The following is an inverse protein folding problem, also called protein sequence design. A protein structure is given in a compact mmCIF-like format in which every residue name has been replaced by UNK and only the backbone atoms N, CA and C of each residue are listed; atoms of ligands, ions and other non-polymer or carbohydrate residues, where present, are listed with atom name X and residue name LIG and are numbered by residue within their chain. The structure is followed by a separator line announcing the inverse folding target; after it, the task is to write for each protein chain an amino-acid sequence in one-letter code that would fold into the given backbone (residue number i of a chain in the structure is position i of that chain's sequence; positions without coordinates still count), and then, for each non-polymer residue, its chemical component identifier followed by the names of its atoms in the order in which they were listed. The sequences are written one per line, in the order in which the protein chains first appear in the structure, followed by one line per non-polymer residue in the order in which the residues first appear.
data_IF_906951921427
#
_entry.id   IF_906951921427
#
_cell.length_a   1.000
_cell.length_b   1.000
_cell.length_c   1.000
_cell.angle_alpha   90.00
_cell.angle_beta   90.00
_cell.angle_gamma   90.00
#
_symmetry.space_group_name_H-M   'P 1'
#
loop_
_entity.id
_entity.type
_entity.pdbx_description
1 polymer ?
#
# COMPACT_ATOMS: atom_id res chain seq x y z
N UNK A 1 -0.57 -10.65 -13.83
CA UNK A 1 0.25 -9.64 -12.98
C UNK A 1 -1.05 -8.48 -12.27
N UNK A 2 -1.93 -8.27 -12.64
CA UNK A 2 -3.52 -7.34 -12.63
C UNK A 2 -4.02 -7.69 -11.36
N UNK A 3 -4.24 -9.49 -11.24
CA UNK A 3 -4.98 -9.89 -10.18
C UNK A 3 -4.16 -10.05 -9.02
N UNK A 4 -3.35 -10.68 -8.96
CA UNK A 4 -2.32 -10.53 -7.82
C UNK A 4 -2.90 -9.31 -7.01
N UNK A 5 -2.74 -8.18 -7.33
CA UNK A 5 -2.47 -6.96 -6.84
C UNK A 5 -3.95 -6.56 -6.72
N UNK A 6 -5.04 -6.69 -6.74
CA UNK A 6 -6.18 -6.90 -7.04
C UNK A 6 -6.67 -7.73 -5.67
N UNK A 7 -6.27 -9.20 -5.58
CA UNK A 7 -5.90 -10.04 -3.99
C UNK A 7 -5.93 -9.38 -2.96
N UNK A 8 -4.43 -8.51 -3.31
CA UNK A 8 -4.10 -7.79 -2.31
C UNK A 8 -4.17 -6.94 -1.61
N UNK A 9 -5.14 -5.91 -2.55
CA UNK A 9 -6.35 -4.96 -2.00
C UNK A 9 -7.08 -5.44 -1.22
N UNK A 10 -7.56 -6.36 -1.63
CA UNK A 10 -8.74 -7.20 -1.13
C UNK A 10 -8.67 -7.41 0.20
N UNK A 11 -7.35 -8.31 0.52
CA UNK A 11 -7.00 -8.88 1.89
C UNK A 11 -6.86 -7.57 2.41
N UNK A 12 -6.03 -6.31 2.06
CA UNK A 12 -6.20 -5.29 2.91
C UNK A 12 -7.03 -4.36 3.61
N UNK A 13 -8.68 -4.25 2.60
CA UNK A 13 -9.91 -4.16 2.74
C UNK A 13 -10.47 -5.11 3.99
N UNK A 14 -10.18 -6.69 3.68
CA UNK A 14 -11.05 -7.79 4.61
C UNK A 14 -10.33 -7.34 5.97
N UNK A 15 -8.66 -7.13 5.94
CA UNK A 15 -8.19 -7.12 7.16
C UNK A 15 -8.64 -5.89 8.33
N UNK A 16 -8.99 -4.35 7.53
CA UNK A 16 -9.82 -3.37 8.20
C UNK A 16 -11.13 -3.61 8.60
N UNK A 17 -12.07 -4.08 7.94
CA UNK A 17 -13.46 -4.84 8.14
C UNK A 17 -12.76 -5.45 9.79
N UNK A 18 -11.94 -6.24 9.63
CA UNK A 18 -11.70 -7.41 10.37
C UNK A 18 -11.33 -6.73 12.06
N UNK A 19 -10.57 -5.73 11.96
CA UNK A 19 -9.76 -5.21 12.69
C UNK A 19 -10.70 -4.59 13.54
N UNK A 20 -11.61 -3.27 12.18
CA UNK A 20 -12.89 -2.61 13.13
C UNK A 20 -14.42 -3.48 13.64
N UNK A 21 -14.47 -5.00 13.29
CA UNK A 21 -15.29 -5.53 13.65
C UNK A 21 -14.97 -6.35 15.24
N UNK A 22 -13.59 -6.66 15.30
CA UNK A 22 -12.57 -6.78 16.52
C UNK A 22 -12.69 -5.86 17.92
N UNK A 23 -12.47 -4.15 17.07
CA UNK A 23 -12.88 -3.21 17.69
C UNK A 23 -13.87 -3.33 18.52
N UNK A 24 -15.53 -2.97 17.60
CA UNK A 24 -16.64 -2.84 18.22
C UNK A 24 -16.96 -4.18 19.43
N UNK A 25 -16.57 -5.59 18.69
CA UNK A 25 -17.00 -6.59 20.02
C UNK A 25 -15.82 -6.90 21.19
N UNK A 26 -15.12 -5.56 21.53
CA UNK A 26 -14.02 -5.64 22.37
C UNK A 26 -13.55 -6.75 22.57
N UNK A 27 -12.98 -7.66 21.57
CA UNK A 27 -11.96 -9.00 21.51
C UNK A 27 -10.36 -8.10 20.62
N UNK A 28 -9.87 -7.90 21.77
CA UNK A 28 -8.44 -7.49 22.39
C UNK A 28 -7.49 -7.91 21.38
N UNK A 29 -7.58 -9.81 21.57
CA UNK A 29 -7.24 -10.52 20.35
C UNK A 29 -7.36 -10.57 18.99
N UNK A 30 -8.18 -10.54 18.73
CA UNK A 30 -8.59 -9.88 17.21
C UNK A 30 -8.07 -8.70 16.81
N UNK A 31 -7.83 -7.61 17.30
CA UNK A 31 -7.04 -6.96 17.36
C UNK A 31 -5.39 -6.76 17.13
N UNK A 32 -4.83 -7.65 18.03
CA UNK A 32 -3.63 -7.37 17.82
C UNK A 32 -3.47 -9.02 16.72
N UNK A 33 -4.25 -9.60 16.34
CA UNK A 33 -3.92 -10.68 14.97
C UNK A 33 -3.85 -9.63 14.32
N UNK A 34 -4.95 -8.44 14.28
CA UNK A 34 -5.19 -7.97 12.30
C UNK A 34 -4.05 -7.19 12.52
N UNK A 35 -3.46 -6.38 13.61
CA UNK A 35 -2.06 -5.90 13.64
C UNK A 35 -0.94 -6.12 13.26
N UNK A 36 -1.07 -7.67 13.61
CA UNK A 36 0.29 -7.90 13.22
C UNK A 36 -0.26 -8.59 11.41
N UNK A 37 -1.37 -8.60 11.15
CA UNK A 37 -1.37 -9.07 9.73
C UNK A 37 -1.00 -8.26 8.86
N UNK A 38 -1.72 -6.78 9.84
CA UNK A 38 -1.65 -5.44 8.69
C UNK A 38 0.14 -5.31 8.38
N UNK A 39 1.01 -5.31 9.26
CA UNK A 39 2.11 -5.17 8.83
C UNK A 39 2.60 -6.44 8.48
N UNK A 40 2.89 -7.40 8.16
CA UNK A 40 3.03 -8.50 7.02
C UNK A 40 2.75 -8.17 6.19
N UNK A 41 1.28 -7.70 5.73
CA UNK A 41 0.90 -6.86 4.69
C UNK A 41 1.59 -5.61 3.99
N UNK A 42 1.90 -4.92 4.98
CA UNK A 42 2.71 -4.00 4.64
C UNK A 42 4.03 -4.26 4.32
N UNK A 43 4.83 -5.68 4.40
CA UNK A 43 6.00 -5.68 4.36
C UNK A 43 6.09 -6.19 3.07
N UNK A 44 4.93 -6.81 2.46
CA UNK A 44 4.69 -7.97 1.14
C UNK A 44 3.94 -6.47 -0.28
N UNK A 45 3.14 -6.31 0.66
CA UNK A 45 1.74 -5.47 -0.36
C UNK A 45 2.66 -4.16 -0.46
N UNK A 46 3.78 -3.90 0.38
CA UNK A 46 4.56 -2.35 -0.09
C UNK A 46 5.24 -2.79 -1.28
N UNK A 47 6.35 -3.73 -1.12
CA UNK A 47 7.23 -4.00 -2.56
C UNK A 47 6.39 -3.99 -3.85
N UNK A 48 5.42 -4.45 -3.62
CA UNK A 48 3.93 -5.31 -4.67
C UNK A 48 3.90 -4.52 -5.12
N UNK A 49 2.82 -3.32 -4.25
CA UNK A 49 1.82 -2.53 -4.88
C UNK A 49 2.69 -0.74 -5.09
N UNK A 50 3.56 -0.43 -3.85
CA UNK A 50 4.40 0.61 -4.16
C UNK A 50 5.30 0.98 -4.63
N UNK A 51 6.32 0.10 -4.77
CA UNK A 51 7.16 -0.03 -6.27
C UNK A 51 7.41 0.40 -7.59
N UNK A 52 6.01 -0.23 -8.59
CA UNK A 52 5.98 0.18 -9.45
C UNK A 52 4.79 1.73 -9.32
N UNK A 53 4.27 2.19 -8.40
CA UNK A 53 4.01 3.50 -8.20
C UNK A 53 5.34 4.70 -7.94
N UNK A 54 6.30 4.08 -7.32
CA UNK A 54 7.31 4.63 -6.87
C UNK A 54 7.90 5.26 -7.90
N UNK A 55 8.28 4.19 -8.73
CA UNK A 55 9.05 4.16 -10.39
C UNK A 55 7.98 4.55 -10.96
N UNK A 56 6.84 4.71 -11.42
CA UNK A 56 6.22 5.87 -12.21
C UNK A 56 6.57 7.24 -11.40
N UNK A 57 6.62 8.07 -10.42
CA UNK A 57 6.52 8.90 -10.00
C UNK A 57 7.67 8.98 -9.83
N UNK A 58 9.11 8.87 -9.68
CA UNK A 58 10.56 9.10 -10.38
C UNK A 58 10.51 9.38 -11.24
N UNK A 59 10.03 8.78 -12.36
CA UNK A 59 9.84 9.05 -13.56
C UNK A 59 9.92 10.21 -14.02
N UNK A 60 8.41 10.35 -13.27
CA UNK A 60 7.74 12.15 -13.60
C UNK A 60 8.30 12.90 -13.38
N UNK A 61 9.15 12.81 -12.11
CA UNK A 61 9.61 13.99 -11.17
C UNK A 61 10.78 14.12 -12.07
N UNK A 62 11.88 12.94 -12.87
CA UNK A 62 12.92 13.08 -13.53
C UNK A 62 12.46 14.02 -14.66
N UNK A 63 10.86 13.36 -15.86
CA UNK A 63 11.25 14.27 -16.54
C UNK A 63 10.73 15.34 -16.62
N UNK A 64 9.83 16.04 -15.36
CA UNK A 64 9.57 17.64 -14.99
C UNK A 64 10.80 18.46 -14.33
N UNK A 65 11.81 17.77 -13.72
CA UNK A 65 12.70 17.98 -13.63
C UNK A 65 14.41 18.51 -15.17
N UNK A 66 13.72 17.63 -15.95
CA UNK A 66 14.51 17.61 -17.33
C UNK A 66 14.33 19.14 -18.17
N UNK A 67 12.65 18.74 -18.17
CA UNK A 67 12.01 20.23 -18.69
C UNK A 67 12.55 21.51 -18.04
N UNK A 68 12.40 21.43 -16.51
CA UNK A 68 12.97 22.86 -15.83
C UNK A 68 14.01 23.21 -16.61
N UNK A 69 14.97 22.35 -17.15
CA UNK A 69 16.58 22.80 -17.23
C UNK A 69 16.81 22.82 -18.65
N UNK A 70 15.78 22.72 -19.60
CA UNK A 70 15.33 22.99 -20.90
C UNK A 70 15.06 24.62 -21.22
N UNK A 71 13.94 24.90 -20.48
CA UNK A 71 13.43 25.97 -20.64
C UNK A 71 14.16 27.19 -19.42
N UNK A 72 15.33 26.57 -18.76
CA UNK A 72 16.58 28.04 -17.84
C UNK A 72 17.88 28.03 -18.92
N UNK A 73 17.92 27.59 -20.15
CA UNK A 73 19.02 27.47 -21.06
C UNK A 73 18.22 28.12 -22.09
#
# INVERSE_FOLDING_TARGET
MKWRKFCWIMVIILDLVLFTYGFIYKNWILSIIALGLILIVRLFAYDLLFKKFDEKWDKKHKNYKKRKKEIKR
#
